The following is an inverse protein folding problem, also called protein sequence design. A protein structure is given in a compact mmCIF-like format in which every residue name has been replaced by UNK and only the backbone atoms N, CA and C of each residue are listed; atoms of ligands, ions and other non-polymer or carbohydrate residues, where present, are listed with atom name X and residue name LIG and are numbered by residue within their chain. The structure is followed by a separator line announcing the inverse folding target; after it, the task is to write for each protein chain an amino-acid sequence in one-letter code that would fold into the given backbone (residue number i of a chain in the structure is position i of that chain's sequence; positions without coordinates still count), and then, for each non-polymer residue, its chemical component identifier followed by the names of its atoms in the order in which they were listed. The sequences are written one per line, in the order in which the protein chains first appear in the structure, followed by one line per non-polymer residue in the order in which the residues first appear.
data_IF_876008695793
#
_entry.id   IF_876008695793
#
_cell.length_a   1.000
_cell.length_b   1.000
_cell.length_c   1.000
_cell.angle_alpha   90.00
_cell.angle_beta   90.00
_cell.angle_gamma   90.00
#
_symmetry.space_group_name_H-M   'P 1'
#
loop_
_entity.id
_entity.type
_entity.pdbx_description
1 polymer ?
#
# COMPACT_ATOMS: atom_id res chain seq x y z
N UNK A 1 -11.17 -17.28 -1.06
CA UNK A 1 -11.38 -16.09 -0.77
C UNK A 1 -10.26 -15.20 0.21
N UNK A 2 -9.31 -15.64 1.03
CA UNK A 2 -8.44 -15.45 2.06
C UNK A 2 -7.25 -14.29 1.33
N UNK A 3 -6.64 -14.22 -0.28
CA UNK A 3 -6.48 -13.39 -0.75
C UNK A 3 -7.15 -12.21 -0.83
N UNK A 4 -8.46 -12.09 -1.05
CA UNK A 4 -9.53 -10.93 -0.90
C UNK A 4 -9.66 -10.07 0.06
N UNK A 5 -9.11 -10.61 0.89
CA UNK A 5 -9.26 -10.14 2.56
C UNK A 5 -8.60 -9.16 2.96
N UNK A 6 -7.21 -8.97 2.43
CA UNK A 6 -6.74 -7.31 2.23
C UNK A 6 -7.15 -6.31 1.74
N UNK A 7 -7.49 -6.10 0.46
CA UNK A 7 -8.39 -5.34 -0.52
C UNK A 7 -9.42 -5.04 0.52
N UNK A 8 -10.09 -6.36 0.62
CA UNK A 8 -11.59 -5.82 0.73
C UNK A 8 -11.83 -4.68 2.59
N UNK A 9 -10.52 -5.54 3.17
CA UNK A 9 -10.54 -4.69 4.30
C UNK A 9 -10.08 -3.45 4.07
N UNK A 10 -9.00 -3.14 3.75
CA UNK A 10 -8.49 -1.85 2.44
C UNK A 10 -9.84 -0.90 2.45
N UNK A 11 -10.70 -1.08 1.79
CA UNK A 11 -11.68 -0.41 0.98
C UNK A 11 -12.61 0.20 2.46
N UNK A 12 -13.17 -0.88 3.03
CA UNK A 12 -13.72 -0.78 4.44
C UNK A 12 -13.45 -0.13 5.18
N UNK A 13 -11.99 -0.15 5.42
CA UNK A 13 -11.28 1.06 6.68
C UNK A 13 -11.03 2.14 6.02
N UNK A 14 -10.97 3.00 4.66
CA UNK A 14 -11.08 3.91 4.30
C UNK A 14 -12.57 4.20 3.83
N UNK A 15 -13.62 3.73 3.62
CA UNK A 15 -14.97 4.11 3.81
C UNK A 15 -15.48 4.24 5.34
N UNK A 16 -15.32 3.87 6.15
CA UNK A 16 -15.35 4.23 7.65
C UNK A 16 -14.55 5.41 8.28
N UNK A 17 -13.49 5.60 7.64
CA UNK A 17 -12.72 6.49 7.45
C UNK A 17 -13.57 7.55 6.85
N UNK A 18 -13.98 7.97 5.72
CA UNK A 18 -14.58 9.10 4.93
C UNK A 18 -15.91 9.19 5.74
N UNK A 19 -16.84 8.34 5.89
CA UNK A 19 -18.11 8.59 6.82
C UNK A 19 -18.09 8.92 8.06
N UNK A 20 -17.00 8.20 9.17
CA UNK A 20 -16.65 8.79 10.13
C UNK A 20 -15.54 10.14 10.66
N UNK A 21 -15.09 10.87 9.25
CA UNK A 21 -13.91 12.14 9.40
C UNK A 21 -14.56 13.23 9.71
N UNK A 22 -14.45 13.91 11.17
CA UNK A 22 -14.79 15.03 11.69
C UNK A 22 -14.87 16.38 10.68
N UNK A 23 -14.24 16.21 9.85
CA UNK A 23 -13.60 17.44 9.27
C UNK A 23 -13.58 16.80 7.45
N UNK A 24 -14.51 16.69 7.55
CA UNK A 24 -14.49 16.02 5.90
C UNK A 24 -13.27 15.47 4.91
N UNK A 25 -12.37 14.84 5.05
CA UNK A 25 -10.92 15.11 4.77
C UNK A 25 -11.52 14.62 2.85
N UNK A 26 -12.03 13.92 2.93
CA UNK A 26 -12.43 13.73 1.31
C UNK A 26 -12.59 15.20 0.53
N UNK A 27 -13.46 16.25 1.04
CA UNK A 27 -13.39 17.30 0.35
C UNK A 27 -12.53 18.25 0.10
N UNK A 28 -11.41 18.41 1.92
CA UNK A 28 -10.44 19.09 1.49
C UNK A 28 -9.10 18.75 1.05
N UNK A 29 -9.07 17.06 1.19
CA UNK A 29 -7.70 16.23 -0.01
C UNK A 29 -8.32 15.52 -0.69
N UNK A 30 -9.33 15.79 -1.54
CA UNK A 30 -9.36 14.32 -2.56
C UNK A 30 -8.06 13.48 -3.21
N UNK A 31 -7.44 14.61 -3.46
CA UNK A 31 -6.15 13.81 -4.31
C UNK A 31 -5.52 13.22 -3.81
N UNK A 32 -5.16 13.37 -2.37
CA UNK A 32 -4.13 12.46 -1.32
C UNK A 32 -5.03 11.71 -1.08
N UNK A 33 -5.78 11.51 -0.25
CA UNK A 33 -6.55 10.61 -0.07
C UNK A 33 -6.74 9.19 -1.24
N UNK A 34 -7.28 9.58 -2.32
CA UNK A 34 -7.19 8.86 -3.16
C UNK A 34 -5.88 8.14 -3.97
N UNK A 35 -5.17 8.63 -3.92
CA UNK A 35 -3.68 8.47 -3.53
C UNK A 35 -2.99 7.47 -2.82
N UNK A 36 -3.24 7.88 -1.45
CA UNK A 36 -2.82 6.52 -0.57
C UNK A 36 -3.59 5.42 -0.83
N UNK A 37 -5.25 5.42 -0.80
CA UNK A 37 -5.98 4.42 -1.49
C UNK A 37 -5.20 3.32 -2.64
N UNK A 38 -4.99 3.84 -3.60
CA UNK A 38 -4.24 3.37 -4.82
C UNK A 38 -3.05 3.20 -4.33
N UNK A 39 -2.09 3.88 -3.95
CA UNK A 39 -0.84 3.08 -3.48
C UNK A 39 -0.70 1.65 -2.62
N UNK A 40 -1.95 1.93 -1.40
CA UNK A 40 -2.04 0.53 -0.48
C UNK A 40 -2.66 -0.55 -1.57
N UNK A 41 -3.37 -0.17 -2.09
CA UNK A 41 -4.08 -1.51 -2.90
C UNK A 41 -3.25 -1.97 -4.05
N UNK A 42 -2.13 -1.37 -4.55
CA UNK A 42 -1.30 -1.29 -5.50
C UNK A 42 -0.35 -2.26 -4.95
N UNK A 43 0.29 -1.58 -3.70
CA UNK A 43 1.54 -2.73 -3.00
C UNK A 43 0.45 -3.97 -2.55
N UNK A 44 -0.82 -4.43 -2.21
CA UNK A 44 -1.66 -5.51 -1.79
C UNK A 44 -1.51 -6.23 -3.22
N UNK A 45 -1.94 -5.70 -4.29
CA UNK A 45 -2.16 -6.41 -5.38
C UNK A 45 -0.85 -7.46 -6.05
N UNK A 46 0.40 -5.89 -6.00
CA UNK A 46 1.76 -6.51 -6.37
C UNK A 46 2.21 -7.87 -5.87
N UNK A 47 1.88 -7.81 -4.78
CA UNK A 47 2.01 -8.76 -3.45
C UNK A 47 1.25 -10.53 -3.84
N UNK A 48 0.06 -10.36 -4.14
CA UNK A 48 -0.43 -10.81 -4.92
C UNK A 48 -0.28 -11.81 -6.10
N UNK A 49 0.32 -10.75 -6.97
CA UNK A 49 0.81 -11.47 -8.41
C UNK A 49 2.18 -11.99 -8.12
N UNK A 50 2.97 -11.28 -7.71
CA UNK A 50 4.40 -12.04 -7.45
C UNK A 50 3.88 -13.46 -6.56
N UNK A 51 3.34 -13.56 -5.34
CA UNK A 51 2.67 -15.08 -4.79
C UNK A 51 2.29 -15.81 -5.98
N UNK A 52 1.37 -15.36 -6.50
CA UNK A 52 0.66 -16.57 -7.64
C UNK A 52 1.48 -16.90 -8.85
N UNK A 53 2.65 -15.71 -9.08
CA UNK A 53 3.51 -16.15 -10.22
C UNK A 53 4.94 -17.39 -9.45
N UNK A 54 4.78 -17.24 -7.93
CA UNK A 54 5.46 -18.48 -7.45
C UNK A 54 5.19 -19.16 -7.02
N UNK A 55 4.33 -19.99 -7.45
CA UNK A 55 3.24 -20.54 -6.56
C UNK A 55 3.68 -20.30 -4.56
N UNK A 56 3.76 -18.90 -4.15
CA UNK A 56 4.10 -19.01 -2.77
C UNK A 56 2.61 -18.95 -1.91
N UNK A 57 2.59 -18.72 -0.53
CA UNK A 57 1.43 -18.82 0.03
C UNK A 57 1.59 -16.87 0.33
N UNK A 58 0.95 -15.89 -0.58
CA UNK A 58 0.47 -14.59 0.16
C UNK A 58 0.58 -14.55 1.59
N UNK A 59 0.89 -13.31 2.52
CA UNK A 59 0.99 -13.28 3.81
C UNK A 59 -1.21 -12.65 3.54
N UNK A 60 -1.45 -13.13 4.60
CA UNK A 60 -3.29 -12.95 4.64
C UNK A 60 -3.48 -11.48 4.95
N UNK A 61 -2.57 -11.02 5.94
CA UNK A 61 -2.48 -9.53 6.55
C UNK A 61 -1.16 -8.57 6.03
N UNK A 62 -1.39 -7.76 5.22
CA UNK A 62 -0.54 -6.84 4.34
C UNK A 62 -0.25 -5.97 6.05
N UNK A 63 1.29 -5.63 6.48
CA UNK A 63 1.55 -4.94 7.46
C UNK A 63 1.39 -3.23 7.10
N UNK A 64 0.82 -3.04 5.86
CA UNK A 64 0.50 -1.65 5.53
C UNK A 64 -0.77 -1.09 6.04
N UNK A 65 -2.06 -2.44 6.31
CA UNK A 65 -3.06 -2.27 6.53
C UNK A 65 -3.13 -1.82 8.16
N UNK A 66 -1.41 -1.61 9.20
CA UNK A 66 -1.50 -1.81 10.73
C UNK A 66 -1.87 -0.41 10.74
N UNK A 67 -0.49 0.59 10.32
CA UNK A 67 -0.95 1.98 10.77
C UNK A 67 -2.11 2.83 10.35
N UNK A 68 -2.41 2.23 8.94
CA UNK A 68 -4.33 2.57 8.32
C UNK A 68 -5.15 2.37 9.55
N UNK A 69 -5.48 1.45 10.13
CA UNK A 69 -6.44 0.78 11.01
C UNK A 69 -6.02 1.42 12.56
N UNK A 70 -4.75 1.42 12.87
CA UNK A 70 -4.43 3.15 13.74
C UNK A 70 -4.68 4.24 13.67
N UNK A 71 -4.70 4.87 12.89
CA UNK A 71 -5.37 6.26 12.15
C UNK A 71 -6.61 5.91 11.92
N UNK A 72 -7.39 4.96 11.61
CA UNK A 72 -8.79 4.68 11.45
C UNK A 72 -9.79 4.94 12.93
N UNK A 73 -8.86 3.89 13.87
CA UNK A 73 -9.19 4.33 15.62
C UNK A 73 -9.26 5.75 16.02
N UNK A 74 -7.73 6.32 15.89
CA UNK A 74 -7.49 7.38 16.41
C UNK A 74 -8.98 8.72 15.97
N UNK A 75 -9.01 8.47 15.10
CA UNK A 75 -10.23 9.27 13.98
C UNK A 75 -11.52 9.10 14.67
N UNK A 76 -12.29 7.52 15.06
CA UNK A 76 -12.89 7.54 15.62
C UNK A 76 -13.50 7.80 17.10
N UNK A 77 -12.55 7.64 17.87
CA UNK A 77 -12.45 8.46 18.94
C UNK A 77 -12.02 9.31 19.32
N UNK A 78 -12.40 10.34 18.39
CA UNK A 78 -12.52 11.83 18.28
C UNK A 78 -11.14 12.28 18.72
N UNK A 79 -9.83 11.64 18.56
CA UNK A 79 -8.92 12.07 19.14
C UNK A 79 -7.97 13.00 17.88
N UNK A 80 -8.64 12.96 16.86
CA UNK A 80 -8.04 13.52 15.52
C UNK A 80 -8.46 14.81 15.34
N UNK A 81 -7.96 16.00 15.93
CA UNK A 81 -8.23 17.62 15.70
C UNK A 81 -8.42 17.50 13.74
N UNK A 82 -8.67 18.46 13.49
CA UNK A 82 -8.83 18.50 11.89
C UNK A 82 -7.26 18.76 10.91
N UNK A 83 -6.59 19.72 11.54
CA UNK A 83 -4.87 19.82 11.48
C UNK A 83 -4.33 18.30 11.74
N UNK A 84 -4.50 17.10 12.51
CA UNK A 84 -4.17 16.49 12.74
C UNK A 84 -3.99 15.49 12.11
N UNK A 85 -5.86 15.39 11.60
CA UNK A 85 -6.21 14.83 10.70
C UNK A 85 -5.41 14.61 9.18
N UNK A 86 -5.03 15.70 8.78
CA UNK A 86 -4.46 16.03 7.40
C UNK A 86 -2.93 16.28 7.88
N UNK A 87 -2.53 16.18 8.78
CA UNK A 87 -1.08 15.73 8.88
C UNK A 87 -0.42 14.22 8.64
N UNK A 88 -1.74 12.93 9.83
CA UNK A 88 -1.94 12.19 9.33
C UNK A 88 -2.15 11.44 8.13
N UNK A 89 -2.88 12.18 7.19
CA UNK A 89 -2.98 11.71 6.14
C UNK A 89 -1.71 11.79 5.16
N UNK A 90 -1.42 12.74 5.56
CA UNK A 90 0.10 12.87 4.40
C UNK A 90 1.17 12.02 5.02
N UNK A 91 0.94 11.85 6.27
CA UNK A 91 2.48 11.05 6.60
C UNK A 91 2.49 9.88 6.33
N UNK A 92 1.19 9.20 6.19
CA UNK A 92 0.51 7.97 6.05
C UNK A 92 0.63 7.52 4.29
N UNK A 93 0.00 8.71 3.68
CA UNK A 93 0.58 8.94 2.49
C UNK A 93 2.38 8.76 1.72
N UNK A 94 2.99 9.09 2.61
CA UNK A 94 4.42 9.09 2.13
C UNK A 94 5.06 8.07 2.55
N UNK A 95 4.48 7.07 3.99
CA UNK A 95 4.98 6.03 4.26
C UNK A 95 4.41 4.97 3.40
N UNK A 96 3.36 4.74 2.88
CA UNK A 96 2.87 3.89 2.17
C UNK A 96 3.56 3.87 0.32
N UNK A 97 3.66 5.15 -0.06
CA UNK A 97 4.21 5.49 -1.26
C UNK A 97 5.82 4.62 -1.13
N UNK A 98 6.52 5.23 0.15
CA UNK A 98 8.12 4.65 0.35
C UNK A 98 7.76 3.00 0.41
N UNK A 99 6.96 2.74 1.30
CA UNK A 99 7.31 1.01 1.82
C UNK A 99 6.44 0.52 -0.03
N UNK A 100 5.85 0.83 -1.10
CA UNK A 100 5.80 0.59 -2.22
C UNK A 100 6.95 0.17 -3.17
N UNK A 101 7.46 1.53 -3.20
CA UNK A 101 9.00 1.57 -4.02
C UNK A 101 9.70 0.90 -3.25
N UNK A 102 9.94 0.26 -1.94
CA UNK A 102 10.92 -0.75 -1.35
C UNK A 102 10.58 -2.03 -1.80
N UNK A 103 9.07 -2.40 -1.30
CA UNK A 103 8.93 -3.61 -2.18
C UNK A 103 9.03 -3.47 -3.85
N UNK A 104 8.68 -2.63 -4.08
CA UNK A 104 8.85 -2.48 -5.85
C UNK A 104 10.47 -3.20 -6.28
N UNK A 105 11.29 -2.37 -5.46
CA UNK A 105 13.21 -2.52 -5.55
C UNK A 105 13.20 -3.68 -5.36
N UNK A 106 13.23 -4.06 -4.25
CA UNK A 106 13.44 -5.41 -3.67
C UNK A 106 12.80 -7.06 -4.44
N UNK A 107 11.47 -6.43 -5.01
CA UNK A 107 11.16 -7.79 -5.67
C UNK A 107 11.92 -8.03 -7.49
N UNK A 108 12.06 -6.58 -7.55
CA UNK A 108 12.74 -5.97 -9.21
C UNK A 108 14.62 -7.23 -8.64
N UNK A 109 14.61 -6.70 -8.03
CA UNK A 109 15.99 -7.51 -7.28
C UNK A 109 16.29 -8.46 -7.12
N UNK A 110 15.47 -9.04 -6.32
CA UNK A 110 15.05 -10.85 -6.09
C UNK A 110 15.41 -11.50 -7.39
N UNK A 111 14.07 -10.82 -8.26
CA UNK A 111 13.87 -11.76 -9.45
C UNK A 111 15.20 -11.83 -10.31
N UNK A 112 15.62 -10.62 -10.46
CA UNK A 112 16.75 -10.03 -11.44
C UNK A 112 18.15 -11.50 -10.84
N UNK A 113 17.88 -10.98 -9.86
CA UNK A 113 19.14 -12.41 -9.47
C UNK A 113 18.68 -13.35 -9.35
N UNK A 114 17.88 -14.38 -9.59
CA UNK A 114 17.40 -15.61 -9.55
C UNK A 114 17.23 -15.72 -10.80
N UNK A 115 17.01 -15.42 -11.77
CA UNK A 115 16.97 -15.27 -13.19
C UNK A 115 18.13 -15.05 -14.10
N UNK A 116 19.17 -14.28 -13.18
CA UNK A 116 20.63 -14.21 -13.70
C UNK A 116 20.29 -13.00 -14.68
N UNK A 117 19.24 -11.95 -15.17
CA UNK A 117 18.62 -10.90 -15.98
C UNK A 117 19.54 -9.71 -15.27
N UNK A 118 19.97 -8.80 -15.93
CA UNK A 118 20.19 -7.58 -15.78
C UNK A 118 18.53 -6.69 -16.21
N UNK A 119 17.68 -6.17 -15.22
CA UNK A 119 16.74 -5.63 -15.71
C UNK A 119 16.74 -4.54 -15.92
N UNK A 120 17.68 -4.09 -16.42
CA UNK A 120 17.77 -2.53 -17.32
C UNK A 120 18.64 -2.97 -18.33
N UNK A 121 19.44 -3.85 -18.57
CA UNK A 121 20.45 -3.67 -19.39
C UNK A 121 19.74 -4.73 -20.80
N UNK A 122 19.86 -4.54 -22.09
CA UNK A 122 19.68 -4.40 -23.34
C UNK A 122 20.36 -5.18 -24.13
N UNK A 123 21.85 -5.28 -23.13
CA UNK A 123 22.78 -6.21 -24.03
C UNK A 123 22.40 -7.68 -23.47
N UNK A 124 22.40 -8.71 -24.45
CA UNK A 124 22.58 -9.81 -24.17
C UNK A 124 23.81 -10.14 -23.99
N UNK A 125 24.47 -10.82 -22.74
CA UNK A 125 25.76 -11.58 -22.38
C UNK A 125 26.31 -11.88 -23.60
N UNK A 126 27.41 -12.07 -23.82
CA UNK A 126 27.91 -12.81 -25.05
C UNK A 126 28.79 -13.83 -24.60
N UNK A 127 28.23 -14.86 -25.32
CA UNK A 127 28.24 -16.27 -25.34
C UNK A 127 29.75 -16.11 -25.93
N UNK A 128 30.61 -16.21 -25.35
CA UNK A 128 32.61 -16.61 -25.16
C UNK A 128 32.61 -18.02 -24.86
#
# INVERSE_FOLDING_TARGET
MVPFFSPCLLFTLCTVWILWSPSDILEIHPRIFYFMVGTAFANITCQLIVCQMSSTRCPTLNWLLLPLLLVVAAVIVGAATSRLESALLYTLTAAFTLAHIHYGVQVVKQLSRHFQIYPFSLRKPNSD
#
